data_IF_054558633925
#
_entry.id   IF_054558633925
#
_cell.length_a   1.000
_cell.length_b   1.000
_cell.length_c   1.000
_cell.angle_alpha   90.00
_cell.angle_beta   90.00
_cell.angle_gamma   90.00
#
_symmetry.space_group_name_H-M   'P 1'
#
loop_
_entity.id
_entity.type
_entity.pdbx_description
1 polymer ?
#
# COMPACT_ATOMS: atom_id res chain seq x y z
N UNK A 1 -18.53 -16.46 7.57
CA UNK A 1 -18.75 -15.07 6.31
C UNK A 1 -18.39 -15.02 5.11
N UNK A 2 -19.34 -14.75 4.06
CA UNK A 2 -18.81 -14.84 2.78
C UNK A 2 -17.85 -13.29 2.68
N UNK A 3 -17.06 -13.41 1.95
CA UNK A 3 -16.17 -12.52 1.04
C UNK A 3 -16.80 -11.03 0.80
N UNK A 4 -17.98 -11.44 0.20
CA UNK A 4 -18.74 -10.36 -0.29
C UNK A 4 -19.25 -8.91 0.60
N UNK A 5 -19.83 -9.67 1.90
CA UNK A 5 -20.13 -8.99 2.80
C UNK A 5 -19.03 -8.23 3.56
N UNK A 6 -17.67 -8.54 3.94
CA UNK A 6 -16.78 -8.01 4.29
C UNK A 6 -16.73 -6.92 3.48
N UNK A 7 -16.04 -7.25 1.70
CA UNK A 7 -16.14 -5.70 1.00
C UNK A 7 -17.36 -5.16 1.17
N UNK A 8 -18.44 -5.56 1.29
CA UNK A 8 -19.33 -4.07 1.11
C UNK A 8 -19.36 -3.32 2.85
N UNK A 9 -18.89 -4.01 3.98
CA UNK A 9 -18.54 -3.40 5.00
C UNK A 9 -17.17 -2.15 4.77
N UNK A 10 -16.26 -2.83 4.38
CA UNK A 10 -14.99 -1.90 3.93
C UNK A 10 -15.39 -0.59 3.30
N UNK A 11 -16.20 -1.04 1.84
CA UNK A 11 -16.19 0.24 1.18
C UNK A 11 -17.41 0.89 2.44
N UNK A 12 -18.59 0.58 3.14
CA UNK A 12 -19.26 1.52 3.57
C UNK A 12 -18.31 2.21 4.68
N UNK A 13 -17.35 1.60 5.59
CA UNK A 13 -16.57 2.24 6.70
C UNK A 13 -15.58 3.37 5.73
N UNK A 14 -15.13 3.20 4.42
CA UNK A 14 -14.22 4.19 3.65
C UNK A 14 -14.97 5.29 3.40
N UNK A 15 -16.32 4.69 3.21
CA UNK A 15 -17.38 5.92 2.44
C UNK A 15 -17.45 6.83 3.91
N UNK A 16 -18.27 6.23 4.79
CA UNK A 16 -18.34 6.89 5.84
C UNK A 16 -17.69 7.62 6.77
N UNK A 17 -16.55 6.98 6.94
CA UNK A 17 -15.69 6.98 8.10
C UNK A 17 -14.36 8.16 7.14
N UNK A 18 -14.21 7.56 5.94
CA UNK A 18 -13.11 8.29 5.09
C UNK A 18 -12.47 10.03 5.14
N UNK A 19 -13.61 11.02 5.56
CA UNK A 19 -13.58 12.27 5.48
C UNK A 19 -13.05 12.67 7.25
N UNK A 20 -13.30 11.91 8.44
CA UNK A 20 -12.76 11.98 9.26
C UNK A 20 -11.82 11.51 9.29
N UNK A 21 -11.27 10.53 9.17
CA UNK A 21 -10.57 9.60 9.11
C UNK A 21 -9.11 10.30 8.10
N UNK A 22 -9.49 11.12 7.19
CA UNK A 22 -8.28 11.41 6.17
C UNK A 22 -7.96 12.84 6.99
N UNK A 23 -8.81 13.54 7.25
CA UNK A 23 -8.85 14.99 8.23
C UNK A 23 -7.73 14.86 9.35
N UNK A 24 -8.72 14.01 10.01
CA UNK A 24 -7.83 14.14 11.44
C UNK A 24 -6.08 13.59 11.01
N UNK A 25 -6.12 12.38 10.26
CA UNK A 25 -4.50 12.03 9.88
C UNK A 25 -3.12 13.36 9.01
N UNK A 26 -4.23 14.40 8.27
CA UNK A 26 -3.52 15.18 7.88
C UNK A 26 -3.30 16.06 9.34
N UNK A 27 -4.44 16.43 9.93
CA UNK A 27 -4.23 17.41 10.94
C UNK A 27 -2.98 16.82 11.78
N UNK A 28 -2.77 15.59 12.36
CA UNK A 28 -1.94 14.79 13.16
C UNK A 28 -0.60 14.90 12.80
N UNK A 29 -0.53 15.04 11.12
CA UNK A 29 1.12 14.73 11.11
C UNK A 29 1.56 15.55 9.51
N UNK A 30 0.46 16.49 8.72
CA UNK A 30 0.66 16.66 8.16
C UNK A 30 0.77 19.15 8.30
N UNK A 31 -0.50 19.03 8.99
CA UNK A 31 -0.72 20.55 9.04
C UNK A 31 -0.75 21.25 10.59
N UNK A 32 -1.42 20.10 11.37
CA UNK A 32 -1.22 20.77 13.05
C UNK A 32 -0.12 21.14 13.17
N UNK A 33 -0.29 21.96 14.30
CA UNK A 33 1.08 22.29 15.35
C UNK A 33 1.50 20.97 15.51
N UNK A 34 3.05 21.25 15.15
CA UNK A 34 4.05 20.15 16.59
C UNK A 34 4.09 20.00 17.36
N UNK A 35 3.59 20.48 18.14
CA UNK A 35 3.15 20.82 19.89
C UNK A 35 2.28 19.76 20.05
N UNK A 36 0.97 19.60 19.15
CA UNK A 36 -0.22 19.26 19.41
C UNK A 36 -0.17 17.31 19.88
N UNK A 37 -0.90 17.35 21.05
CA UNK A 37 -0.95 15.89 21.50
C UNK A 37 -1.66 15.10 20.73
N UNK A 38 -1.16 14.54 19.79
CA UNK A 38 -1.58 13.29 18.93
C UNK A 38 -2.34 12.08 19.67
N UNK A 39 -3.47 12.18 19.42
CA UNK A 39 -4.43 10.93 19.82
C UNK A 39 -4.50 9.40 18.74
N UNK A 40 -3.94 8.39 19.09
CA UNK A 40 -3.69 7.36 18.40
C UNK A 40 -4.98 6.45 17.58
N UNK A 41 -5.52 6.72 16.62
CA UNK A 41 -6.86 6.15 15.98
C UNK A 41 -6.61 5.50 14.89
N UNK A 42 -7.48 4.33 14.92
CA UNK A 42 -7.40 3.35 13.52
C UNK A 42 -7.32 4.14 12.57
N UNK A 43 -6.87 3.72 11.61
CA UNK A 43 -5.98 4.90 10.04
C UNK A 43 -6.95 4.53 9.27
N UNK A 44 -8.29 3.30 9.10
CA UNK A 44 -9.19 2.93 8.75
C UNK A 44 -10.43 3.60 9.27
N UNK A 45 -11.12 3.49 10.16
CA UNK A 45 -12.23 3.88 10.83
C UNK A 45 -12.47 4.98 11.99
N UNK A 46 -11.40 5.59 12.27
CA UNK A 46 -11.02 6.53 13.43
C UNK A 46 -11.46 6.14 14.55
N UNK A 47 -11.80 4.71 14.85
CA UNK A 47 -11.66 4.46 16.62
C UNK A 47 -10.95 4.63 17.20
N UNK A 48 -10.58 4.72 18.54
CA UNK A 48 -9.18 5.04 19.53
C UNK A 48 -8.90 3.52 20.24
N UNK A 49 -10.04 2.63 19.83
CA UNK A 49 -10.13 1.75 20.59
C UNK A 49 -9.51 0.60 20.14
N UNK A 50 -9.58 -0.65 21.07
CA UNK A 50 -8.62 -1.68 20.29
C UNK A 50 -7.48 -2.01 19.72
N UNK A 51 -7.00 -1.20 19.19
CA UNK A 51 -5.71 -0.79 18.20
C UNK A 51 -4.92 -1.61 18.49
N UNK A 52 -4.48 -1.98 17.22
CA UNK A 52 -3.37 -2.92 17.09
C UNK A 52 -2.24 -2.21 15.76
N UNK A 53 -1.11 -3.35 15.28
CA UNK A 53 -0.77 -3.12 14.67
C UNK A 53 -0.71 -3.56 13.14
N UNK A 54 -1.21 -3.13 12.10
CA UNK A 54 -1.10 -3.81 10.61
C UNK A 54 -0.23 -3.34 9.83
N UNK A 55 0.42 -4.24 9.35
CA UNK A 55 1.81 -4.35 8.59
C UNK A 55 1.12 -3.70 6.99
N UNK A 56 2.34 -2.78 6.70
CA UNK A 56 1.42 -1.98 5.08
C UNK A 56 2.21 -2.97 3.91
N UNK A 57 3.22 -4.59 4.19
CA UNK A 57 2.70 -5.18 3.08
C UNK A 57 2.62 -6.46 3.81
N UNK A 58 1.82 -7.24 4.24
CA UNK A 58 1.64 -8.46 4.65
C UNK A 58 2.84 -9.35 4.88
N UNK A 59 2.88 -9.47 6.06
CA UNK A 59 4.43 -10.60 6.79
C UNK A 59 4.55 -11.86 5.57
N UNK A 60 3.36 -12.32 4.81
CA UNK A 60 2.93 -13.75 4.19
C UNK A 60 4.28 -13.31 3.14
N UNK A 61 4.05 -12.01 2.72
CA UNK A 61 4.49 -11.56 1.34
C UNK A 61 5.98 -11.96 1.44
N UNK A 62 6.75 -11.68 2.09
CA UNK A 62 8.08 -11.49 2.95
C UNK A 62 8.40 -12.56 3.72
N UNK A 63 7.62 -13.76 3.76
CA UNK A 63 8.10 -14.86 4.94
C UNK A 63 8.33 -14.57 6.45
N UNK A 64 8.27 -13.39 6.45
CA UNK A 64 8.24 -12.68 8.07
C UNK A 64 9.56 -12.38 8.02
N UNK A 65 10.05 -12.12 7.26
CA UNK A 65 11.59 -12.55 7.75
C UNK A 65 12.19 -10.98 8.22
N UNK A 66 12.58 -10.90 9.48
CA UNK A 66 12.85 -9.71 9.72
C UNK A 66 14.60 -8.73 9.61
N UNK A 67 15.02 -9.28 8.27
CA UNK A 67 16.64 -9.09 7.69
C UNK A 67 16.03 -8.71 6.63
N UNK A 68 14.54 -8.89 6.01
CA UNK A 68 14.10 -8.16 4.45
C UNK A 68 14.29 -6.35 5.22
N UNK A 69 14.59 -5.75 4.12
CA UNK A 69 13.88 -4.24 4.00
C UNK A 69 13.77 -3.75 2.92
N UNK A 70 13.51 -2.52 2.90
CA UNK A 70 13.22 -1.62 1.31
C UNK A 70 14.14 0.05 1.93
N UNK A 71 14.74 0.61 0.95
CA UNK A 71 15.38 1.65 1.16
C UNK A 71 14.63 2.65 0.36
N UNK A 72 14.22 3.98 1.77
CA UNK A 72 12.90 4.56 1.68
C UNK A 72 13.70 5.85 0.06
N UNK A 73 12.93 6.35 -0.78
CA UNK A 73 13.86 7.45 -1.45
C UNK A 73 13.96 8.63 -0.76
N UNK A 74 13.20 8.82 -0.03
CA UNK A 74 13.41 9.95 0.53
C UNK A 74 14.62 10.11 1.49
N UNK A 75 14.56 8.91 2.34
CA UNK A 75 15.45 8.89 3.46
C UNK A 75 16.88 8.51 3.24
N UNK A 76 16.51 8.17 2.08
CA UNK A 76 17.72 6.68 1.67
C UNK A 76 18.37 5.44 2.80
N UNK A 77 17.68 5.73 3.76
CA UNK A 77 17.16 4.22 5.07
C UNK A 77 16.66 3.44 4.78
N UNK A 78 17.20 1.74 5.48
CA UNK A 78 16.86 0.80 5.43
C UNK A 78 15.68 0.82 6.28
N UNK A 79 14.21 0.36 5.64
CA UNK A 79 13.39 0.17 6.58
C UNK A 79 13.28 -0.94 6.78
N UNK A 80 12.62 -1.75 7.90
CA UNK A 80 12.26 -3.31 8.14
C UNK A 80 10.78 -3.31 7.71
N UNK A 81 10.48 -4.07 6.67
CA UNK A 81 9.14 -4.60 6.05
C UNK A 81 8.20 -4.91 7.64
N UNK A 82 9.13 -5.59 8.60
CA UNK A 82 8.44 -6.41 9.79
C UNK A 82 7.64 -5.04 10.67
N UNK A 83 8.59 -4.15 10.64
CA UNK A 83 8.22 -2.56 11.64
C UNK A 83 7.08 -1.65 10.90
N UNK A 84 7.41 -1.70 9.89
CA UNK A 84 6.34 -0.51 8.74
C UNK A 84 5.24 -1.12 9.31
N UNK A 85 4.49 -0.47 10.02
CA UNK A 85 2.83 -0.83 10.51
C UNK A 85 2.06 0.28 11.06
N UNK A 86 0.61 0.54 10.27
CA UNK A 86 -0.29 1.14 10.79
C UNK A 86 -1.18 1.04 12.06
N UNK A 87 -1.70 2.11 12.71
CA UNK A 87 -2.65 1.41 13.83
C UNK A 87 -4.05 1.02 13.29
N UNK A 88 -4.72 0.07 12.81
CA UNK A 88 -5.55 -0.47 12.32
C UNK A 88 -6.40 -0.76 14.21
N UNK A 89 -7.60 -0.71 13.91
CA UNK A 89 -8.54 -1.64 15.21
C UNK A 89 -8.65 -2.82 14.77
N UNK A 90 -9.17 -3.61 15.69
CA UNK A 90 -9.40 -5.52 15.76
C UNK A 90 -9.90 -6.34 14.59
N UNK A 91 -11.02 -4.84 14.58
CA UNK A 91 -11.88 -5.64 13.09
C UNK A 91 -11.34 -5.04 11.96
N UNK A 92 -11.13 -3.18 12.27
CA UNK A 92 -10.36 -3.41 10.53
C UNK A 92 -9.38 -4.31 10.02
N UNK A 93 -8.62 -4.37 11.16
CA UNK A 93 -6.82 -5.43 10.96
C UNK A 93 -7.79 -6.52 10.65
N UNK A 94 -8.05 -7.30 11.73
CA UNK A 94 -8.41 -8.93 12.07
C UNK A 94 -9.29 -9.50 11.07
N UNK A 95 -10.63 -8.51 10.82
CA UNK A 95 -12.48 -9.12 10.10
C UNK A 95 -11.21 -8.82 8.54
N UNK A 96 -11.64 -7.10 8.73
CA UNK A 96 -11.89 -7.03 7.30
C UNK A 96 -10.42 -7.41 6.53
N UNK A 97 -9.34 -6.31 6.48
CA UNK A 97 -8.06 -6.76 5.62
C UNK A 97 -7.65 -8.09 5.57
N UNK A 98 -7.65 -8.50 6.76
CA UNK A 98 -6.85 -10.02 6.97
C UNK A 98 -7.91 -10.56 6.22
N UNK A 99 -9.30 -10.89 5.83
CA UNK A 99 -10.38 -11.88 4.82
C UNK A 99 -9.73 -11.75 3.87
N UNK A 100 -9.47 -10.07 2.98
CA UNK A 100 -8.97 -9.88 1.78
C UNK A 100 -7.86 -10.91 1.54
N UNK A 101 -6.79 -10.32 2.45
CA UNK A 101 -5.65 -11.26 2.52
C UNK A 101 -5.51 -12.79 2.29
N UNK A 102 -6.39 -13.46 3.51
CA UNK A 102 -6.69 -14.76 3.34
C UNK A 102 -7.09 -15.02 1.97
N UNK A 103 -8.13 -14.60 1.41
CA UNK A 103 -8.70 -15.18 0.23
C UNK A 103 -7.26 -14.77 -1.01
N UNK A 104 -6.79 -13.67 -1.02
CA UNK A 104 -5.35 -13.55 -1.75
C UNK A 104 -4.46 -14.33 -1.85
N UNK A 105 -4.12 -14.99 -0.35
CA UNK A 105 -3.49 -15.83 -0.15
C UNK A 105 -3.56 -17.06 -0.50
N UNK A 106 -5.22 -17.65 -0.84
CA UNK A 106 -5.61 -18.86 -1.40
C UNK A 106 -5.86 -19.03 -2.86
N UNK A 107 -5.83 -17.66 -3.36
CA UNK A 107 -5.92 -17.18 -4.85
C UNK A 107 -4.51 -17.61 -5.55
N UNK A 108 -3.82 -17.20 -5.05
CA UNK A 108 -2.31 -17.38 -5.28
C UNK A 108 -1.46 -19.04 -5.05
N UNK A 109 -1.70 -19.56 -3.87
CA UNK A 109 -2.00 -20.84 -3.77
C UNK A 109 -2.10 -22.16 -4.70
N UNK A 110 -3.52 -21.41 -5.64
CA UNK A 110 -4.06 -22.75 -6.13
C UNK A 110 -4.10 -21.96 -7.71
N UNK A 111 -3.80 -20.94 -8.01
CA UNK A 111 -3.90 -20.54 -9.47
C UNK A 111 -2.13 -20.83 -10.00
N UNK A 112 -1.89 -21.93 -11.26
CA UNK A 112 -0.92 -21.79 -12.02
C UNK A 112 -0.76 -21.15 -13.03
N UNK A 113 -0.12 -19.79 -13.00
CA UNK A 113 -0.27 -19.29 -13.93
C UNK A 113 0.10 -19.47 -15.74
N UNK A 114 0.47 -20.80 -15.45
CA UNK A 114 1.13 -21.61 -16.92
C UNK A 114 0.11 -22.15 -17.39
N UNK A 115 -1.40 -22.43 -16.65
CA UNK A 115 -1.65 -23.42 -16.75
C UNK A 115 -3.26 -22.61 -16.74
N UNK A 116 -3.65 -21.75 -16.60
CA UNK A 116 -5.20 -21.01 -16.63
C UNK A 116 -4.73 -19.30 -15.87
N UNK A 117 -5.39 -18.60 -16.14
CA UNK A 117 -5.33 -17.28 -15.83
C UNK A 117 -6.26 -16.97 -14.61
N UNK A 118 -6.56 -15.96 -13.67
CA UNK A 118 -7.23 -15.55 -12.70
C UNK A 118 -8.42 -15.43 -13.18
N UNK A 119 -9.81 -16.17 -12.40
CA UNK A 119 -11.15 -15.55 -12.45
C UNK A 119 -11.36 -14.21 -12.65
N UNK A 120 -12.48 -13.52 -12.99
CA UNK A 120 -12.96 -12.17 -13.05
C UNK A 120 -13.13 -11.79 -11.27
N UNK A 121 -13.32 -12.72 -11.11
CA UNK A 121 -13.44 -12.07 -9.26
C UNK A 121 -11.95 -12.42 -8.54
N UNK A 122 -11.19 -13.13 -8.70
CA UNK A 122 -9.74 -13.26 -8.22
C UNK A 122 -9.27 -11.73 -8.57
N UNK A 123 -9.26 -11.40 -9.75
CA UNK A 123 -8.52 -10.31 -10.79
C UNK A 123 -9.00 -8.95 -9.64
N UNK A 124 -10.41 -8.81 -9.62
CA UNK A 124 -10.81 -7.90 -8.71
C UNK A 124 -10.66 -7.67 -7.43
N UNK A 125 -10.36 -8.99 -6.73
CA UNK A 125 -9.69 -9.12 -5.44
C UNK A 125 -8.22 -9.06 -4.99
N UNK A 126 -7.66 -9.25 -5.86
CA UNK A 126 -6.60 -8.84 -6.27
C UNK A 126 -5.90 -7.42 -6.42
N UNK A 127 -6.53 -7.02 -7.25
CA UNK A 127 -6.41 -5.52 -7.49
C UNK A 127 -6.79 -4.93 -5.93
N UNK A 128 -8.26 -5.07 -5.47
CA UNK A 128 -8.17 -4.34 -4.03
C UNK A 128 -7.24 -4.71 -3.58
N UNK A 129 -6.92 -5.88 -2.79
CA UNK A 129 -5.20 -6.22 -2.29
C UNK A 129 -4.06 -5.03 -2.46
N UNK A 130 -3.87 -4.61 -3.99
CA UNK A 130 -2.94 -3.68 -4.00
C UNK A 130 -3.13 -2.56 -3.86
N UNK A 131 -4.37 -2.02 -3.98
CA UNK A 131 -4.82 -0.95 -3.56
C UNK A 131 -4.97 -0.59 -2.03
N UNK A 132 -5.66 -1.53 -1.41
CA UNK A 132 -5.14 -1.37 0.12
C UNK A 132 -3.72 -1.05 0.67
N UNK A 133 -3.16 -1.86 0.01
CA UNK A 133 -1.40 -1.94 0.33
C UNK A 133 -0.50 -0.68 0.29
N UNK A 134 -1.10 0.08 -1.15
CA UNK A 134 -1.07 1.50 -1.32
C UNK A 134 -1.36 2.71 -0.41
N UNK A 135 -3.09 2.42 -0.04
CA UNK A 135 -3.13 3.33 1.00
C UNK A 135 -2.62 2.94 2.61
N UNK A 136 -2.07 2.03 2.97
CA UNK A 136 -1.35 1.44 3.50
C UNK A 136 -0.08 2.57 3.91
N UNK A 137 0.90 2.26 2.42
CA UNK A 137 2.16 3.01 2.29
C UNK A 137 1.81 3.98 2.50
N UNK A 138 0.97 4.87 2.30
CA UNK A 138 0.73 6.26 2.02
C UNK A 138 0.45 6.86 3.74
N UNK A 139 -0.30 6.24 4.37
CA UNK A 139 -0.88 6.35 5.50
C UNK A 139 0.56 6.29 6.06
N UNK A 140 1.56 5.29 6.49
CA UNK A 140 2.63 4.89 6.68
C UNK A 140 3.67 6.07 6.65
N UNK A 141 3.67 6.53 5.24
CA UNK A 141 4.69 7.40 4.72
C UNK A 141 4.05 9.02 5.60
N UNK A 142 2.78 9.32 5.48
CA UNK A 142 2.37 10.35 6.53
C UNK A 142 2.66 10.76 7.70
N UNK A 143 2.76 9.51 8.51
CA UNK A 143 3.03 9.14 9.94
C UNK A 143 4.64 8.99 10.36
N UNK A 144 5.19 8.40 9.45
CA UNK A 144 6.99 8.14 9.38
C UNK A 144 7.44 9.52 9.40
N UNK A 145 8.29 10.10 10.63
CA UNK A 145 8.95 10.82 10.47
C UNK A 145 10.60 11.21 8.97
N UNK A 146 10.85 12.13 8.68
CA UNK A 146 11.82 12.79 7.90
C UNK A 146 13.12 12.30 8.71
N UNK A 147 14.14 11.34 8.64
CA UNK A 147 15.42 11.18 9.52
C UNK A 147 16.80 11.47 8.73
N UNK A 148 17.92 12.07 9.37
CA UNK A 148 18.66 12.25 8.75
C UNK A 148 19.36 11.01 8.00
N UNK A 149 20.32 11.45 7.15
CA UNK A 149 21.29 10.46 6.10
C UNK A 149 22.30 10.78 7.22
N UNK A 150 22.84 9.33 7.69
CA UNK A 150 24.09 9.60 8.41
C UNK A 150 25.05 10.21 7.89
N UNK A 151 25.82 10.39 6.78
CA UNK A 151 26.65 11.43 6.23
C UNK A 151 25.79 12.95 5.88
N UNK A 152 24.97 13.14 6.43
CA UNK A 152 24.19 14.50 5.76
C UNK A 152 24.39 14.88 6.96
N UNK A 153 24.69 16.80 7.03
CA UNK A 153 24.08 17.49 8.02
C UNK A 153 23.09 17.76 8.59
N UNK A 154 22.94 17.69 9.54
CA UNK A 154 21.39 17.43 10.58
C UNK A 154 20.67 18.80 10.90
N UNK A 155 19.60 19.17 9.89
CA UNK A 155 18.52 19.93 10.06
C UNK A 155 17.58 20.10 10.63
N UNK A 156 17.82 20.68 12.49
CA UNK A 156 16.75 20.26 13.09
C UNK A 156 15.17 20.66 12.50
N UNK A 157 14.89 21.57 11.83
CA UNK A 157 13.61 22.10 11.55
C UNK A 157 13.03 21.14 10.38
N UNK A 158 13.75 20.05 10.17
CA UNK A 158 13.28 19.14 8.61
C UNK A 158 12.94 17.66 9.71
N UNK A 159 13.35 17.58 11.00
CA UNK A 159 12.55 16.31 11.43
C UNK A 159 11.86 15.93 12.02
N UNK A 160 10.88 17.04 11.98
CA UNK A 160 9.71 16.91 12.26
C UNK A 160 8.73 16.73 11.09
N UNK A 161 9.12 16.55 9.80
CA UNK A 161 8.06 16.57 9.03
C UNK A 161 8.18 15.28 8.31
N UNK A 162 6.85 14.45 7.81
CA UNK A 162 6.70 13.27 7.12
C UNK A 162 7.73 13.35 6.10
N UNK A 163 7.25 11.88 5.78
CA UNK A 163 8.42 11.54 4.70
C UNK A 163 7.41 11.63 3.72
N UNK A 164 6.45 11.59 3.61
CA UNK A 164 5.28 11.70 2.32
C UNK A 164 5.40 13.33 2.10
N UNK A 165 5.54 14.32 2.80
CA UNK A 165 5.66 15.74 2.80
C UNK A 165 6.65 15.70 2.15
N UNK A 166 8.33 15.41 2.42
CA UNK A 166 9.20 15.58 2.04
C UNK A 166 9.67 15.03 0.32
N UNK A 167 8.82 13.90 0.41
CA UNK A 167 8.88 13.13 -0.83
C UNK A 167 8.00 14.33 -2.08
N UNK A 168 6.88 14.96 -1.44
CA UNK A 168 5.95 15.08 -2.51
C UNK A 168 5.84 17.11 -2.69
N UNK A 169 6.87 17.33 -1.52
CA UNK A 169 6.87 19.16 -1.29
C UNK A 169 5.26 19.93 -1.49
N UNK A 170 4.53 18.82 -1.11
CA UNK A 170 3.21 19.69 -0.99
C UNK A 170 2.10 19.00 -1.00
N UNK A 171 1.60 19.56 0.56
CA UNK A 171 0.23 19.15 1.54
C UNK A 171 -0.64 19.04 0.57
N UNK A 172 -1.03 19.47 -0.77
CA UNK A 172 -2.48 19.59 -1.80
C UNK A 172 -2.17 18.29 -2.32
N UNK A 173 -0.95 17.58 -2.61
CA UNK A 173 -0.66 17.12 -3.38
C UNK A 173 -0.46 15.34 -2.99
N UNK A 174 0.08 15.52 -1.19
CA UNK A 174 -0.04 14.27 -0.26
C UNK A 174 -1.60 13.93 0.01
N UNK A 175 -2.37 14.93 0.57
CA UNK A 175 -3.67 15.10 0.90
C UNK A 175 -4.21 14.66 -0.54
N UNK A 176 -4.67 14.74 -1.16
CA UNK A 176 -5.12 14.41 -2.70
C UNK A 176 -5.08 13.10 -3.11
N UNK A 177 -3.73 12.27 -3.14
CA UNK A 177 -2.96 11.52 -2.98
C UNK A 177 -3.55 10.53 -2.31
N UNK A 178 -3.71 10.39 -0.81
CA UNK A 178 -4.24 9.91 0.37
C UNK A 178 -5.45 9.62 0.20
N UNK A 179 -6.22 10.81 -0.23
CA UNK A 179 -8.15 10.53 -0.28
C UNK A 179 -7.84 10.01 -1.54
N UNK A 180 -7.54 9.87 -2.68
CA UNK A 180 -7.60 8.73 -4.00
C UNK A 180 -7.04 7.56 -3.46
N UNK A 181 -6.27 6.78 -2.59
CA UNK A 181 -6.07 5.73 -2.24
C UNK A 181 -7.34 5.10 -1.53
N UNK A 182 -7.90 5.86 -0.69
CA UNK A 182 -9.11 5.76 0.31
C UNK A 182 -10.14 5.12 -0.91
N UNK A 183 -10.16 6.64 -1.40
CA UNK A 183 -11.41 6.38 -2.74
C UNK A 183 -11.35 4.95 -3.33
N UNK A 184 -10.63 4.70 -4.10
CA UNK A 184 -10.06 3.65 -4.68
C UNK A 184 -10.56 2.46 -4.17
N UNK A 185 -10.26 2.33 -2.49
CA UNK A 185 -10.56 1.12 -1.79
C UNK A 185 -12.33 0.99 -1.84
N UNK A 186 -12.76 2.49 -1.66
CA UNK A 186 -14.55 2.74 -1.36
C UNK A 186 -15.16 1.65 -2.71
N UNK A 187 -14.12 1.92 -3.92
CA UNK A 187 -14.98 1.55 -5.49
C UNK A 187 -15.58 0.34 -5.29
N UNK A 188 -16.91 -0.55 -5.72
CA UNK A 188 -17.30 -1.34 -5.97
C UNK A 188 -16.73 -2.41 -6.75
N UNK A 189 -16.73 -1.85 -8.41
CA UNK A 189 -16.11 -2.10 -9.56
C UNK A 189 -14.96 -2.03 -9.97
N UNK A 190 -14.23 -3.07 -10.08
CA UNK A 190 -12.53 -2.67 -10.74
C UNK A 190 -12.27 -3.42 -11.49
N UNK A 191 -13.22 -3.99 -12.73
CA UNK A 191 -13.53 -4.38 -14.20
C UNK A 191 -12.01 -3.27 -14.87
N UNK A 192 -12.30 -2.29 -14.99
CA UNK A 192 -11.66 -1.28 -15.77
C UNK A 192 -9.92 -1.38 -15.55
N UNK A 193 -9.80 -2.06 -14.24
CA UNK A 193 -8.42 -1.74 -13.84
C UNK A 193 -7.88 -3.09 -14.30
N UNK A 194 -8.65 -3.90 -14.42
CA UNK A 194 -8.02 -5.14 -14.99
C UNK A 194 -6.81 -5.23 -16.07
N UNK A 195 -7.02 -4.35 -17.26
CA UNK A 195 -5.85 -3.82 -18.21
C UNK A 195 -4.63 -3.31 -17.64
N UNK A 196 -4.99 -3.08 -16.37
CA UNK A 196 -3.58 -1.93 -15.53
C UNK A 196 -3.09 -2.74 -14.98
N UNK A 197 -3.36 -4.19 -14.57
CA UNK A 197 -2.40 -4.90 -13.76
C UNK A 197 -1.68 -6.24 -14.57
N UNK A 198 -0.43 -6.17 -14.34
CA UNK A 198 0.17 -7.38 -15.03
C UNK A 198 0.67 -8.16 -14.15
N UNK A 199 0.36 -9.60 -14.52
CA UNK A 199 1.01 -10.56 -13.59
C UNK A 199 1.71 -11.75 -14.39
N UNK A 200 2.54 -12.30 -13.88
CA UNK A 200 3.22 -13.29 -14.56
C UNK A 200 3.91 -14.53 -13.17
N UNK A 201 5.30 -15.16 -13.74
CA UNK A 201 5.84 -16.05 -12.62
C UNK A 201 7.17 -15.72 -12.76
N UNK A 202 7.49 -15.44 -11.52
CA UNK A 202 9.09 -15.34 -11.32
C UNK A 202 10.19 -16.54 -10.90
N UNK A 203 11.01 -16.55 -11.51
CA UNK A 203 12.50 -17.65 -10.84
C UNK A 203 13.20 -16.49 -9.64
N UNK A 204 13.20 -16.12 -9.32
CA UNK A 204 13.52 -14.93 -7.97
C UNK A 204 13.43 -16.15 -6.97
N UNK A 205 14.64 -16.09 -5.99
CA UNK A 205 14.14 -16.86 -4.76
C UNK A 205 13.57 -15.78 -3.43
N UNK A 206 13.88 -14.51 -3.79
CA UNK A 206 14.15 -13.20 -2.80
C UNK A 206 13.09 -12.49 -2.85
N UNK A 207 12.02 -12.16 -2.11
CA UNK A 207 11.01 -10.86 -2.03
C UNK A 207 11.37 -9.87 -2.76
N UNK A 208 11.13 -9.17 -3.70
CA UNK A 208 11.05 -8.06 -4.31
C UNK A 208 10.00 -6.86 -4.02
N UNK A 209 10.43 -5.80 -3.74
CA UNK A 209 9.21 -5.07 -3.77
C UNK A 209 9.73 -3.61 -4.47
N UNK A 210 9.08 -2.42 -5.05
CA UNK A 210 9.19 -1.11 -4.93
C UNK A 210 7.81 -0.46 -5.67
N UNK A 211 7.77 0.71 -5.15
CA UNK A 211 6.70 1.28 -5.73
C UNK A 211 6.65 3.24 -5.39
N UNK A 212 6.19 3.85 -6.54
CA UNK A 212 6.00 5.02 -6.18
C UNK A 212 4.40 5.20 -5.50
N UNK A 213 4.02 5.90 -4.61
CA UNK A 213 3.09 6.04 -4.47
C UNK A 213 1.80 6.56 -5.07
N UNK A 214 0.86 6.19 -5.23
CA UNK A 214 -0.59 6.97 -5.83
C UNK A 214 -0.59 6.54 -7.65
N UNK A 215 0.71 5.82 -8.07
CA UNK A 215 1.02 6.07 -9.02
C UNK A 215 1.33 4.00 -9.23
N UNK A 216 2.32 3.36 -9.23
CA UNK A 216 2.49 1.88 -9.36
C UNK A 216 2.76 1.40 -8.20
N UNK A 217 2.63 0.03 -8.15
CA UNK A 217 3.61 -1.12 -7.74
C UNK A 217 3.80 -1.99 -8.14
N UNK A 218 5.22 -2.85 -7.63
CA UNK A 218 5.64 -3.51 -8.20
C UNK A 218 5.54 -5.12 -6.63
N UNK A 219 5.50 -6.16 -7.11
CA UNK A 219 5.38 -7.02 -6.15
C UNK A 219 5.84 -8.49 -6.59
N UNK A 220 7.10 -8.63 -6.63
CA UNK A 220 7.61 -10.33 -6.61
C UNK A 220 7.37 -11.41 -5.61
N UNK A 221 6.89 -12.66 -5.32
CA UNK A 221 6.49 -13.25 -4.13
C UNK A 221 6.71 -14.53 -4.43
N UNK A 222 7.95 -14.87 -4.21
CA UNK A 222 9.00 -16.11 -4.96
C UNK A 222 8.03 -17.44 -4.25
N UNK A 223 7.38 -17.62 -3.29
CA UNK A 223 6.64 -18.67 -2.47
C UNK A 223 5.64 -18.74 -3.10
N UNK A 224 5.08 -18.26 -4.27
CA UNK A 224 3.68 -18.80 -4.92
C UNK A 224 4.15 -18.57 -6.52
N UNK A 225 5.40 -18.21 -6.38
CA UNK A 225 5.88 -18.00 -8.33
C UNK A 225 4.68 -17.00 -9.19
N UNK A 226 4.83 -16.00 -8.30
CA UNK A 226 3.93 -14.57 -8.40
C UNK A 226 4.44 -13.59 -8.54
N UNK A 227 4.76 -12.37 -9.71
CA UNK A 227 5.02 -11.12 -10.16
C UNK A 227 3.74 -10.29 -10.33
N UNK A 228 3.54 -8.98 -9.57
CA UNK A 228 2.74 -8.30 -9.94
C UNK A 228 2.94 -7.08 -10.15
N UNK A 229 2.67 -6.42 -11.44
CA UNK A 229 2.71 -5.19 -11.40
C UNK A 229 1.87 -3.94 -12.10
N UNK A 230 1.46 -3.10 -10.75
CA UNK A 230 -0.05 -2.56 -11.17
C UNK A 230 -0.05 -0.75 -11.03
N UNK A 231 -0.34 -0.10 -12.46
CA UNK A 231 -0.91 1.02 -12.01
C UNK A 231 -1.99 1.42 -11.33
N UNK A 232 -2.27 2.39 -10.78
CA UNK A 232 -2.93 2.36 -9.81
C UNK A 232 -4.19 4.06 -10.36
N UNK A 233 -4.01 4.87 -11.05
CA UNK A 233 -4.77 5.67 -12.09
C UNK A 233 -4.41 6.07 -13.61
N UNK A 234 -3.02 5.28 -13.54
CA UNK A 234 -2.49 5.67 -15.13
C UNK A 234 -3.25 4.94 -16.34
N UNK A 235 -3.84 5.34 -17.10
CA UNK A 235 -5.00 5.21 -17.95
C UNK A 235 -4.16 4.77 -19.46
N UNK A 236 -4.45 3.49 -20.10
CA UNK A 236 -3.61 3.29 -21.08
C UNK A 236 -4.66 2.85 -22.30
N UNK A 237 -4.42 3.17 -24.04
CA UNK A 237 -5.32 2.89 -24.66
C UNK A 237 -5.27 0.82 -25.22
N UNK A 238 -3.96 0.35 -24.61
CA UNK A 238 -3.64 -1.27 -24.78
C UNK A 238 -3.13 -1.76 -23.98
N UNK A 239 -3.32 -3.12 -23.74
CA UNK A 239 -2.42 -3.93 -22.75
C UNK A 239 -1.21 -3.86 -23.01
N UNK A 240 -0.67 -3.39 -24.25
CA UNK A 240 0.76 -4.23 -25.00
C UNK A 240 1.39 -2.62 -24.48
N UNK A 241 0.79 -1.36 -24.60
CA UNK A 241 1.58 -0.30 -23.78
C UNK A 241 1.55 -0.21 -22.44
N UNK A 242 0.63 -1.07 -21.26
CA UNK A 242 1.01 -1.19 -20.27
C UNK A 242 2.27 -2.12 -19.80
N UNK A 243 2.02 -2.89 -20.55
CA UNK A 243 3.02 -3.73 -20.36
C UNK A 243 4.36 -3.10 -20.89
N UNK A 244 4.82 -2.52 -21.77
CA UNK A 244 5.46 -2.09 -22.09
C UNK A 244 6.37 -1.06 -21.26
N UNK A 245 5.77 -0.14 -20.62
CA UNK A 245 5.76 1.24 -19.79
C UNK A 245 6.34 0.36 -18.52
N UNK A 246 5.56 -0.83 -17.86
CA UNK A 246 5.82 -1.23 -16.83
C UNK A 246 7.08 -1.78 -17.19
N UNK A 247 7.75 -2.46 -17.66
CA UNK A 247 8.98 -3.54 -18.32
C UNK A 247 9.84 -2.15 -18.68
N UNK A 248 9.78 -0.92 -18.88
CA UNK A 248 10.52 0.21 -18.89
C UNK A 248 11.04 0.44 -16.76
N UNK A 249 10.07 0.32 -16.14
CA UNK A 249 10.04 0.92 -14.87
C UNK A 249 10.81 -0.21 -14.16
N UNK A 250 10.14 -1.30 -14.23
CA UNK A 250 10.94 -2.60 -14.00
C UNK A 250 12.79 -2.69 -14.02
N UNK A 251 12.81 -2.86 -15.84
CA UNK A 251 14.12 -2.40 -16.23
C UNK A 251 15.43 -0.82 -15.58
N UNK A 252 14.76 0.09 -15.29
CA UNK A 252 15.37 0.87 -14.63
C UNK A 252 15.57 0.65 -13.07
N UNK A 253 14.75 -0.18 -12.67
CA UNK A 253 15.61 -0.50 -10.90
C UNK A 253 15.95 -1.39 -10.91
N UNK A 254 16.23 -2.21 -11.72
CA UNK A 254 16.92 -3.38 -11.54
C UNK A 254 18.25 -3.32 -12.45
N UNK A 255 18.47 -2.51 -12.90
CA UNK A 255 19.53 -1.47 -13.58
C UNK A 255 20.61 -0.42 -12.84
N UNK A 256 20.19 -0.18 -11.68
CA UNK A 256 21.16 0.33 -10.65
C UNK A 256 21.61 -0.61 -9.68
#
# INVERSE_FOLDING_TARGET
MNIESKLLEIRKTARGQGKYVMNKLFDDYLTGLITKKKIPSCSFCGTEKNLTKEHVIPKWVFESNPKKFFVSDVNKLDQSYIKATIPLCAKCNSELFNSIERKVQKILSVVDLKKSYYSPDDWLTIIRWLEIIDFKIQVWDLRSEFKKHKDSHYIPMLADLSIAYMRDFSVRTVTTQTRKALKRIATKDKSKRISHLIVGTTKNTSFHYFHTSGDFIFLEIPQYNKIFFYFYEREYKNEKIVSREAMKIIESVYSD
#
